data_IF_037325095336
#
_entry.id   IF_037325095336
#
_cell.length_a   1.000
_cell.length_b   1.000
_cell.length_c   1.000
_cell.angle_alpha   90.00
_cell.angle_beta   90.00
_cell.angle_gamma   90.00
#
_symmetry.space_group_name_H-M   'P 1'
#
loop_
_entity.id
_entity.type
_entity.pdbx_description
1 polymer ?
#
# COMPACT_ATOMS: atom_id res chain seq x y z
N UNK A 1 -3.14 -7.77 6.18
CA UNK A 1 -2.61 -7.40 4.59
C UNK A 1 -3.61 -5.95 4.48
N UNK A 2 -4.23 -5.83 4.46
CA UNK A 2 -5.01 -4.60 4.76
C UNK A 2 -4.85 -3.32 5.72
N UNK A 3 -4.10 -3.81 6.51
CA UNK A 3 -3.67 -2.74 7.70
C UNK A 3 -2.34 -2.41 7.55
N UNK A 4 -1.38 -2.81 6.61
CA UNK A 4 -0.17 -2.68 5.80
C UNK A 4 -0.43 -1.85 4.80
N UNK A 5 -1.46 -2.30 4.05
CA UNK A 5 -1.75 -1.10 2.87
C UNK A 5 -2.27 -0.18 3.09
N UNK A 6 -3.37 0.21 3.89
CA UNK A 6 -3.87 1.60 4.95
C UNK A 6 -2.46 2.15 5.29
N UNK A 7 -1.60 1.81 6.14
CA UNK A 7 -0.72 2.58 6.62
C UNK A 7 0.42 3.06 5.75
N UNK A 8 0.71 2.27 4.13
CA UNK A 8 1.41 2.65 3.39
C UNK A 8 0.57 4.13 2.96
N UNK A 9 -0.77 3.80 2.31
CA UNK A 9 -1.42 4.80 1.87
C UNK A 9 -1.33 5.93 3.21
N UNK A 10 -1.27 6.34 4.42
CA UNK A 10 -1.68 7.25 5.29
C UNK A 10 -0.03 7.90 5.13
N UNK A 11 0.83 6.83 4.82
CA UNK A 11 2.65 7.54 5.04
C UNK A 11 2.37 8.78 3.31
N UNK A 12 1.85 8.29 2.59
CA UNK A 12 1.76 8.12 1.34
C UNK A 12 0.99 10.42 1.41
N UNK A 13 0.02 10.24 2.06
CA UNK A 13 -0.66 11.58 2.69
C UNK A 13 0.09 12.21 3.55
N UNK A 14 0.59 11.67 4.23
CA UNK A 14 1.61 12.45 5.07
C UNK A 14 2.37 13.40 4.63
N UNK A 15 3.07 12.58 3.52
CA UNK A 15 4.23 12.94 2.87
C UNK A 15 3.57 14.11 1.84
N UNK A 16 2.62 13.86 1.32
CA UNK A 16 2.22 14.82 0.08
C UNK A 16 1.59 16.05 1.14
N UNK A 17 1.13 16.36 2.44
CA UNK A 17 0.78 17.17 3.30
C UNK A 17 1.89 17.86 3.55
N UNK A 18 2.78 17.57 3.66
CA UNK A 18 4.43 17.79 4.61
C UNK A 18 5.13 18.74 3.08
N UNK A 19 4.37 18.99 1.99
CA UNK A 19 5.50 19.06 0.57
C UNK A 19 4.30 19.93 0.12
N UNK A 20 3.59 19.73 -0.28
CA UNK A 20 2.01 20.23 -0.63
C UNK A 20 1.03 20.97 -0.02
N UNK A 21 1.08 20.72 1.12
CA UNK A 21 -0.09 21.40 2.00
C UNK A 21 -1.73 20.74 2.07
N UNK A 22 -1.45 19.49 0.86
CA UNK A 22 -2.75 19.11 0.57
C UNK A 22 -2.50 17.05 0.37
N UNK A 23 -3.73 16.71 0.31
CA UNK A 23 -3.79 15.07 0.13
C UNK A 23 -4.97 14.65 -1.01
N UNK A 24 -4.53 13.56 -1.46
CA UNK A 24 -6.41 13.11 -2.32
C UNK A 24 -7.15 13.08 -0.85
N UNK A 25 -8.41 13.56 -1.72
CA UNK A 25 -9.75 13.25 -1.05
C UNK A 25 -10.71 12.06 -1.70
N UNK A 26 -10.44 11.59 -3.04
CA UNK A 26 -10.95 10.86 -3.97
C UNK A 26 -10.79 9.61 -3.30
N UNK A 27 -11.68 8.97 -3.86
CA UNK A 27 -12.60 7.59 -3.14
C UNK A 27 -11.43 6.83 -3.66
N UNK A 28 -10.70 7.10 -5.26
CA UNK A 28 -9.57 6.78 -6.10
C UNK A 28 -8.63 6.72 -5.88
N UNK A 29 -8.18 5.48 -4.61
CA UNK A 29 -6.35 5.69 -4.73
C UNK A 29 -5.49 5.85 -5.58
N UNK A 30 -5.71 5.39 -6.50
CA UNK A 30 -4.73 6.26 -7.76
C UNK A 30 -4.75 7.64 -7.58
N UNK A 31 -5.40 8.22 -7.14
CA UNK A 31 -5.12 9.86 -7.25
C UNK A 31 -4.23 10.15 -6.49
N UNK A 32 -4.22 9.36 -5.14
CA UNK A 32 -3.18 9.36 -4.31
C UNK A 32 -1.82 9.40 -4.92
N UNK A 33 -1.82 8.52 -5.57
CA UNK A 33 -0.49 7.42 -6.60
C UNK A 33 0.19 9.14 -7.63
N UNK A 34 -1.10 9.68 -8.18
CA UNK A 34 -0.78 10.73 -8.89
C UNK A 34 0.10 12.06 -7.98
N UNK A 35 -1.25 11.91 -6.73
CA UNK A 35 -0.74 13.28 -5.88
C UNK A 35 1.07 13.05 -5.46
N UNK A 36 1.18 11.88 -5.18
CA UNK A 36 2.61 11.35 -4.82
C UNK A 36 3.54 11.68 -5.98
N UNK A 37 3.62 11.55 -7.17
CA UNK A 37 4.39 11.12 -7.93
C UNK A 37 4.43 12.43 -8.45
N UNK A 38 3.31 13.15 -8.62
CA UNK A 38 3.63 14.56 -8.71
C UNK A 38 4.56 15.83 -7.71
N UNK A 39 5.02 15.33 -7.02
CA UNK A 39 6.14 16.26 -5.91
C UNK A 39 7.33 16.14 -6.50
N UNK A 40 7.55 15.13 -6.95
CA UNK A 40 8.85 15.13 -7.79
C UNK A 40 8.80 13.93 -8.94
N UNK A 41 8.70 14.19 -10.22
CA UNK A 41 7.84 13.58 -10.97
C UNK A 41 9.36 12.92 -11.56
N UNK A 42 10.55 13.39 -11.58
CA UNK A 42 11.71 12.78 -11.84
C UNK A 42 12.47 12.26 -10.59
N UNK A 43 12.29 12.26 -9.74
CA UNK A 43 12.68 11.65 -8.22
C UNK A 43 12.75 10.10 -8.74
N UNK A 44 13.45 9.52 -8.63
CA UNK A 44 13.31 7.25 -8.85
C UNK A 44 13.35 6.90 -7.80
N UNK A 45 13.27 7.68 -6.68
CA UNK A 45 13.02 7.02 -5.33
C UNK A 45 11.12 7.08 -5.47
N UNK A 46 10.84 7.98 -5.62
CA UNK A 46 9.21 8.07 -6.00
C UNK A 46 8.81 7.85 -6.61
N UNK A 47 9.17 7.74 -7.93
CA UNK A 47 8.87 6.18 -8.92
C UNK A 47 8.79 5.02 -8.78
N UNK A 48 9.62 4.45 -7.96
CA UNK A 48 9.76 3.54 -7.23
C UNK A 48 8.92 3.04 -6.16
N UNK A 49 8.51 3.75 -5.43
CA UNK A 49 7.71 3.56 -4.02
C UNK A 49 5.89 3.96 -4.66
N UNK A 50 5.98 5.03 -5.83
CA UNK A 50 4.55 4.91 -6.33
C UNK A 50 4.22 3.51 -6.95
N UNK A 51 5.24 2.98 -7.53
CA UNK A 51 5.16 1.70 -8.28
C UNK A 51 5.04 0.71 -7.19
N UNK A 52 5.54 0.69 -6.06
CA UNK A 52 5.09 -0.10 -4.59
C UNK A 52 3.90 -0.41 -4.37
N UNK A 53 3.31 1.23 -4.15
CA UNK A 53 1.96 1.57 -3.36
C UNK A 53 1.08 1.25 -4.07
N UNK A 54 1.11 1.28 -5.86
CA UNK A 54 0.18 0.62 -6.78
C UNK A 54 -0.11 -0.38 -6.76
N UNK A 55 0.78 -1.67 -6.44
CA UNK A 55 1.15 -3.04 -6.38
C UNK A 55 0.20 -3.23 -5.20
N UNK A 56 0.70 -2.50 -3.79
CA UNK A 56 -0.47 -2.51 -2.80
C UNK A 56 -1.82 -2.55 -2.60
N UNK A 57 -2.25 -1.51 -4.14
CA UNK A 57 -3.62 -1.12 -4.13
C UNK A 57 -4.17 -2.13 -5.02
N UNK A 58 -3.59 -2.98 -5.73
CA UNK A 58 -4.09 -3.94 -6.53
C UNK A 58 -4.40 -5.11 -5.62
N UNK A 59 -3.87 -5.35 -4.89
CA UNK A 59 -4.06 -6.74 -3.70
C UNK A 59 -5.22 -5.93 -2.82
N UNK A 60 -5.31 -4.80 -2.17
CA UNK A 60 -6.98 -4.29 -1.59
C UNK A 60 -7.89 -4.47 -2.32
N UNK A 61 -7.87 -4.34 -2.98
CA UNK A 61 -8.91 -4.21 -4.42
C UNK A 61 -9.13 -6.08 -4.24
N UNK A 62 -8.40 -6.57 -4.62
CA UNK A 62 -8.38 -8.34 -4.49
C UNK A 62 -8.84 -8.63 -3.15
N UNK A 63 -8.46 -8.32 -1.81
CA UNK A 63 -8.75 -9.01 -0.69
C UNK A 63 -10.00 -8.09 0.03
N UNK A 64 -10.49 -6.99 -0.57
CA UNK A 64 -11.49 -6.42 -0.14
C UNK A 64 -12.76 -6.85 -0.88
N UNK A 65 -12.68 -6.99 -2.32
CA UNK A 65 -13.80 -6.95 -3.24
C UNK A 65 -13.32 -8.33 -4.21
N UNK A 66 -12.13 -9.14 -3.78
CA UNK A 66 -12.01 -10.60 -4.90
C UNK A 66 -12.57 -11.64 -4.20
N UNK A 67 -13.72 -12.62 -4.71
CA UNK A 67 -14.00 -13.63 -4.90
C UNK A 67 -13.02 -15.17 -4.62
N UNK A 68 -11.60 -14.37 -4.70
CA UNK A 68 -10.57 -15.39 -4.56
C UNK A 68 -10.11 -16.17 -3.39
N UNK A 69 -10.86 -17.31 -2.94
CA UNK A 69 -10.37 -18.27 -2.28
C UNK A 69 -8.85 -18.94 -2.51
N UNK A 70 -7.78 -18.35 -1.80
CA UNK A 70 -6.88 -18.98 -2.76
C UNK A 70 -6.53 -20.34 -1.58
N UNK A 71 -6.47 -21.81 -2.42
CA UNK A 71 -6.18 -22.94 -2.04
C UNK A 71 -5.14 -23.11 -2.20
N UNK A 72 -4.10 -22.90 -1.40
CA UNK A 72 -2.94 -23.29 -1.71
C UNK A 72 -2.67 -24.57 -0.09
N UNK A 73 -3.23 -25.72 -0.74
CA UNK A 73 -2.32 -27.43 0.02
C UNK A 73 -2.72 -27.27 1.21
N UNK A 74 -3.09 -27.05 1.99
CA UNK A 74 -3.85 -26.95 3.77
C UNK A 74 -4.81 -28.23 3.85
N UNK A 75 -4.45 -29.42 4.01
CA UNK A 75 -5.01 -30.55 4.45
C UNK A 75 -5.23 -30.53 5.87
N UNK A 76 -6.56 -30.68 6.03
CA UNK A 76 -6.75 -30.50 7.58
C UNK A 76 -7.43 -29.48 8.42
N UNK A 77 -8.18 -28.97 8.72
CA UNK A 77 -9.66 -28.60 9.49
C UNK A 77 -9.79 -27.35 9.50
N UNK A 78 -10.93 -27.16 9.37
CA UNK A 78 -12.33 -26.70 9.62
C UNK A 78 -12.20 -25.13 10.16
N UNK A 79 -12.08 -23.92 9.11
CA UNK A 79 -12.48 -23.03 9.76
C UNK A 79 -13.52 -22.18 8.03
N UNK A 80 -14.90 -22.46 8.18
CA UNK A 80 -15.94 -22.31 7.22
C UNK A 80 -16.40 -21.08 6.95
N UNK A 81 -15.70 -20.00 7.80
CA UNK A 81 -15.98 -18.19 8.00
C UNK A 81 -14.57 -17.74 8.05
N UNK A 82 -13.80 -18.24 7.83
CA UNK A 82 -12.55 -17.29 7.37
C UNK A 82 -11.94 -17.46 6.15
N UNK A 83 -12.17 -16.41 5.15
CA UNK A 83 -12.07 -16.14 4.21
C UNK A 83 -10.22 -16.70 3.98
N UNK A 84 -10.04 -16.85 2.86
CA UNK A 84 -8.48 -16.97 2.71
C UNK A 84 -7.76 -16.27 2.44
N UNK A 85 -7.62 -15.25 3.45
CA UNK A 85 -7.20 -13.86 3.33
C UNK A 85 -5.44 -14.03 2.96
N UNK A 86 -4.98 -13.54 1.74
CA UNK A 86 -3.24 -13.49 1.47
C UNK A 86 -2.79 -14.41 2.43
N UNK A 87 -2.03 -15.03 0.99
CA UNK A 87 -1.05 -15.84 1.63
C UNK A 87 0.02 -15.02 2.35
N UNK A 88 1.09 -15.94 3.48
CA UNK A 88 2.01 -15.02 3.71
C UNK A 88 3.09 -14.32 3.12
N UNK A 89 3.00 -14.93 1.96
CA UNK A 89 4.17 -13.93 1.28
C UNK A 89 3.35 -12.97 1.07
N UNK A 90 2.20 -12.47 0.67
CA UNK A 90 1.32 -11.67 0.19
C UNK A 90 1.13 -10.45 1.79
N UNK A 91 1.32 -11.05 2.70
CA UNK A 91 1.83 -10.43 3.66
C UNK A 91 3.08 -9.80 4.58
N UNK A 92 3.58 -10.22 4.22
CA UNK A 92 5.43 -10.32 4.15
C UNK A 92 5.74 -9.55 3.03
N UNK A 93 5.30 -9.15 1.62
CA UNK A 93 4.94 -8.43 0.83
C UNK A 93 4.89 -7.04 1.35
N UNK A 94 3.67 -7.15 1.53
CA UNK A 94 2.49 -5.68 1.93
C UNK A 94 3.36 -5.05 3.24
N UNK A 95 4.06 -5.90 4.18
CA UNK A 95 4.82 -4.85 4.91
C UNK A 95 5.84 -4.77 4.90
N UNK A 96 6.86 -5.27 3.97
CA UNK A 96 7.88 -4.74 3.77
C UNK A 96 8.01 -3.54 2.68
N UNK A 97 6.65 -3.54 2.13
CA UNK A 97 6.12 -1.97 1.02
C UNK A 97 6.03 -0.87 2.09
N UNK A 98 5.28 -1.59 2.94
CA UNK A 98 4.73 -0.07 4.00
C UNK A 98 5.92 0.40 5.06
N UNK A 99 6.99 -0.69 5.36
CA UNK A 99 8.00 -0.04 6.27
C UNK A 99 8.83 0.27 5.33
N UNK A 100 9.18 0.02 4.03
CA UNK A 100 10.34 1.26 2.64
C UNK A 100 9.58 2.34 2.79
N UNK A 101 7.94 2.39 2.41
CA UNK A 101 7.43 3.83 2.43
C UNK A 101 7.66 4.63 3.72
N UNK A 102 7.71 4.10 4.19
CA UNK A 102 7.38 4.81 5.88
C UNK A 102 8.91 5.57 6.06
N UNK A 103 9.80 4.58 5.74
CA UNK A 103 11.35 4.75 5.92
C UNK A 103 11.75 6.08 5.11
N UNK A 104 11.28 6.28 3.88
CA UNK A 104 11.60 7.13 2.86
C UNK A 104 11.21 8.53 2.91
N UNK A 105 9.61 7.65 3.85
CA UNK A 105 8.43 9.59 3.82
C UNK A 105 9.28 10.07 5.06
N UNK A 106 9.61 9.69 6.25
CA UNK A 106 10.02 9.76 7.37
C UNK A 106 11.70 10.32 6.68
N UNK A 107 12.43 9.79 6.29
CA UNK A 107 13.65 10.86 5.93
C UNK A 107 13.44 12.01 5.05
N UNK A 108 12.20 12.24 4.04
CA UNK A 108 12.00 13.05 3.72
C UNK A 108 11.23 14.25 4.41
N UNK A 109 10.65 14.15 5.81
CA UNK A 109 9.45 14.91 6.22
C UNK A 109 11.15 15.55 7.19
N UNK A 110 11.74 14.75 7.56
CA UNK A 110 12.94 15.25 8.53
C UNK A 110 14.04 16.46 7.81
N UNK A 111 14.21 16.51 6.68
CA UNK A 111 15.01 17.19 5.83
C UNK A 111 13.89 18.74 5.74
N UNK A 112 12.61 19.02 6.15
CA UNK A 112 11.98 19.91 5.55
C UNK A 112 12.23 21.37 7.27
#
# INVERSE_FOLDING_TARGET
VINAIHAAISSADAFCVARLGMRSASERHDDALVLFQGIAPENEDIKRNVKHLSGLLNIKTDAEYGERLFYENARKRSFRHVGSFASVQDATAAIKHAERLFDFVKGEIQKI
#
